data_IF_108218945388
#
_entry.id   IF_108218945388
#
_cell.length_a   1.000
_cell.length_b   1.000
_cell.length_c   1.000
_cell.angle_alpha   90.00
_cell.angle_beta   90.00
_cell.angle_gamma   90.00
#
_symmetry.space_group_name_H-M   'P 1'
#
loop_
_entity.id
_entity.type
_entity.pdbx_description
1 polymer ?
#
# COMPACT_ATOMS: atom_id res chain seq x y z
N UNK A 1 -12.18 18.59 0.75
CA UNK A 1 -11.43 16.97 0.51
C UNK A 1 -10.75 17.30 2.23
N UNK A 2 -11.45 17.57 3.12
CA UNK A 2 -10.70 16.81 4.46
C UNK A 2 -11.29 16.26 5.08
N UNK A 3 -12.66 15.90 4.94
CA UNK A 3 -13.55 15.51 5.82
C UNK A 3 -13.05 13.47 5.53
N UNK A 4 -12.87 13.26 4.54
CA UNK A 4 -12.10 12.33 4.49
C UNK A 4 -11.25 11.44 4.67
N UNK A 5 -10.16 11.91 5.43
CA UNK A 5 -9.31 12.01 6.09
C UNK A 5 -9.40 11.36 7.32
N UNK A 6 -10.05 12.53 8.17
CA UNK A 6 -10.54 12.07 9.87
C UNK A 6 -11.88 11.32 9.84
N UNK A 7 -12.54 10.75 8.82
CA UNK A 7 -14.04 9.95 8.75
C UNK A 7 -12.71 8.87 8.67
N UNK A 8 -11.83 8.33 8.61
CA UNK A 8 -10.91 7.07 8.18
C UNK A 8 -10.41 7.29 9.72
N UNK A 9 -9.45 7.77 10.33
CA UNK A 9 -8.73 7.95 11.38
C UNK A 9 -9.75 7.17 12.33
N UNK A 10 -10.97 7.53 12.66
CA UNK A 10 -11.73 7.03 13.48
C UNK A 10 -12.70 5.84 12.81
N UNK A 11 -12.60 5.34 11.98
CA UNK A 11 -13.67 4.17 11.36
C UNK A 11 -12.95 2.83 11.97
N UNK A 12 -13.16 2.19 12.47
CA UNK A 12 -12.77 0.57 13.26
C UNK A 12 -12.13 -0.45 11.71
N UNK A 13 -13.08 -0.10 10.34
CA UNK A 13 -12.32 -1.08 9.33
C UNK A 13 -11.22 -0.62 8.78
N UNK A 14 -10.13 0.73 9.44
CA UNK A 14 -9.05 1.25 8.78
C UNK A 14 -7.88 0.87 9.68
N UNK A 15 -6.66 0.90 9.24
CA UNK A 15 -5.57 0.52 10.46
C UNK A 15 -4.35 1.94 9.42
N UNK A 16 -3.66 2.29 10.65
CA UNK A 16 -2.61 2.87 9.88
C UNK A 16 -1.33 2.13 9.60
N UNK A 17 -0.71 2.69 8.60
CA UNK A 17 0.64 1.48 8.76
C UNK A 17 1.39 2.71 8.27
N UNK A 18 2.84 2.99 8.67
CA UNK A 18 3.61 3.84 9.23
C UNK A 18 5.04 3.53 9.41
N UNK A 19 5.88 3.98 8.23
CA UNK A 19 7.71 3.44 8.32
C UNK A 19 8.35 5.18 7.67
N UNK A 20 9.56 4.91 7.32
CA UNK A 20 10.34 5.22 7.03
C UNK A 20 11.04 5.00 5.46
N UNK A 21 10.84 5.49 4.42
CA UNK A 21 11.49 5.34 3.28
C UNK A 21 12.17 6.75 2.40
N UNK A 22 13.26 6.00 1.70
CA UNK A 22 14.17 7.13 0.90
C UNK A 22 13.28 8.38 0.26
N UNK A 23 13.88 9.70 0.52
CA UNK A 23 12.77 10.62 -0.13
C UNK A 23 12.90 10.28 -1.67
N UNK A 24 13.67 9.59 -2.57
CA UNK A 24 13.47 9.33 -3.72
C UNK A 24 12.69 8.59 -4.08
N UNK A 25 12.51 7.61 -4.07
CA UNK A 25 11.36 6.29 -3.57
C UNK A 25 9.51 7.58 -3.05
N UNK A 26 9.81 8.34 -2.21
CA UNK A 26 8.46 9.15 -1.65
C UNK A 26 8.39 10.09 -3.10
N UNK A 27 9.22 10.87 -3.47
CA UNK A 27 9.25 11.60 -5.34
C UNK A 27 8.71 10.93 -5.97
N UNK A 28 9.24 9.92 -6.42
CA UNK A 28 9.04 8.79 -7.40
C UNK A 28 7.75 8.91 -7.31
N UNK A 29 6.63 8.36 -6.00
CA UNK A 29 5.83 7.51 -5.89
C UNK A 29 4.29 8.79 -5.90
N UNK A 30 4.77 10.25 -5.18
CA UNK A 30 4.07 10.97 -5.34
C UNK A 30 3.98 11.32 -6.97
N UNK A 31 5.18 11.72 -7.93
CA UNK A 31 4.58 11.97 -9.22
C UNK A 31 3.84 10.97 -10.37
N UNK A 32 4.01 9.53 -9.63
CA UNK A 32 3.62 8.47 -10.86
C UNK A 32 1.78 9.02 -9.92
N UNK A 33 1.46 8.98 -8.86
CA UNK A 33 0.11 8.74 -8.39
C UNK A 33 -0.53 10.75 -8.91
N UNK A 34 0.26 11.85 -9.32
CA UNK A 34 -0.01 12.52 -9.94
C UNK A 34 -0.29 12.14 -11.86
N UNK A 35 0.38 11.53 -11.93
CA UNK A 35 0.36 11.40 -13.81
C UNK A 35 -1.03 10.44 -13.87
N UNK A 36 -1.53 9.52 -12.42
CA UNK A 36 -2.67 8.41 -12.74
C UNK A 36 -3.73 9.23 -12.46
N UNK A 37 -3.41 10.71 -11.42
CA UNK A 37 -4.98 11.06 -10.93
C UNK A 37 -5.70 10.63 -10.21
N UNK A 38 -4.84 9.99 -8.97
CA UNK A 38 -5.11 8.77 -8.01
C UNK A 38 -4.78 9.20 -6.40
N UNK A 39 -5.23 9.26 -5.90
CA UNK A 39 -4.71 9.44 -4.36
C UNK A 39 -3.59 8.56 -4.00
N UNK A 40 -2.67 9.51 -3.10
CA UNK A 40 -1.41 8.56 -2.22
C UNK A 40 -2.01 7.10 -1.73
N UNK A 41 -3.70 7.27 -1.16
CA UNK A 41 -3.74 6.53 -0.02
C UNK A 41 -4.51 4.97 -0.97
N UNK A 42 -4.98 5.51 -2.01
CA UNK A 42 -5.23 4.25 -2.99
C UNK A 42 -4.34 3.90 -3.76
N UNK A 43 -3.45 4.47 -3.92
CA UNK A 43 -2.31 3.68 -4.60
C UNK A 43 -0.98 3.47 -3.78
N UNK A 44 -1.50 3.60 -2.09
CA UNK A 44 -0.76 2.77 -1.11
C UNK A 44 -0.95 1.19 -0.95
N UNK A 45 -2.77 1.80 -0.78
CA UNK A 45 -3.11 0.07 -0.80
C UNK A 45 -3.12 -0.57 -1.53
N UNK A 46 -3.45 -0.30 -3.53
CA UNK A 46 -2.90 -1.17 -3.88
C UNK A 46 -0.94 -1.93 -4.02
N UNK A 47 -0.19 -1.06 -4.28
CA UNK A 47 0.66 -1.48 -3.57
C UNK A 47 0.97 -2.44 -2.86
N UNK A 48 0.29 -2.36 -1.21
CA UNK A 48 0.03 -3.18 -0.36
C UNK A 48 -0.53 -4.66 -0.69
N UNK A 49 -1.52 -4.25 -1.08
CA UNK A 49 -2.40 -5.47 -2.21
C UNK A 49 -1.46 -6.11 -3.21
N UNK A 50 -0.90 -5.90 -3.80
CA UNK A 50 -0.04 -6.64 -4.82
C UNK A 50 1.14 -7.43 -4.37
N UNK A 51 2.28 -6.16 -3.15
CA UNK A 51 2.91 -6.83 -2.41
C UNK A 51 2.06 -8.50 -1.31
N UNK A 52 1.21 -8.01 -0.94
CA UNK A 52 0.64 -9.34 -0.05
C UNK A 52 0.42 -10.70 -1.05
N UNK A 53 -0.02 -10.01 -2.50
CA UNK A 53 -0.75 -10.91 -2.95
C UNK A 53 1.13 -11.90 -3.47
N UNK A 54 2.31 -10.91 -3.49
CA UNK A 54 3.08 -11.48 -4.13
C UNK A 54 3.83 -13.03 -3.00
N UNK A 55 3.51 -12.55 -1.69
CA UNK A 55 3.78 -12.81 -0.63
C UNK A 55 3.20 -14.09 -0.27
N UNK A 56 1.74 -14.57 -0.90
CA UNK A 56 1.08 -15.49 -0.57
C UNK A 56 1.04 -16.37 -1.28
N UNK A 57 2.22 -16.13 -2.90
CA UNK A 57 2.70 -16.96 -3.81
C UNK A 57 3.66 -17.30 -3.33
N UNK A 58 4.69 -16.64 -2.83
CA UNK A 58 5.99 -17.05 -2.61
C UNK A 58 5.81 -18.16 -0.87
N UNK A 59 4.88 -17.72 -0.63
CA UNK A 59 4.28 -18.69 0.72
C UNK A 59 3.91 -20.51 -0.16
N UNK A 60 3.12 -20.26 -0.94
CA UNK A 60 2.74 -21.46 -1.54
C UNK A 60 3.59 -22.17 -2.15
N UNK A 61 4.54 -21.33 -3.04
CA UNK A 61 5.58 -22.60 -3.34
C UNK A 61 6.87 -22.57 -2.75
N UNK A 62 7.08 -22.65 -1.40
CA UNK A 62 7.69 -22.85 -0.33
C UNK A 62 7.09 -24.23 0.33
N UNK A 63 5.57 -24.06 0.45
CA UNK A 63 5.08 -25.03 1.26
C UNK A 63 5.05 -26.60 0.08
N UNK A 64 5.16 -26.01 -1.66
CA UNK A 64 5.51 -27.56 -2.13
C UNK A 64 6.75 -27.96 -2.78
N UNK A 65 7.90 -27.45 -2.10
CA UNK A 65 9.31 -27.81 -2.30
C UNK A 65 9.85 -28.27 -1.76
N UNK A 66 9.26 -28.79 -0.28
CA UNK A 66 9.61 -29.82 1.08
C UNK A 66 8.85 -30.74 0.87
N UNK A 67 8.26 -31.34 -0.46
CA UNK A 67 7.59 -33.11 -0.19
C UNK A 67 7.88 -33.74 -1.69
#
# INVERSE_FOLDING_TARGET
MIDDVVARRNDPSYAQLSGYISKEVVKEFKMACTDLEISQVDAMEEAVKLWLEQYKANKAKKSKSSE
#
